data_IF_611623859536
#
_entry.id   IF_611623859536
#
_cell.length_a   1.000
_cell.length_b   1.000
_cell.length_c   1.000
_cell.angle_alpha   90.00
_cell.angle_beta   90.00
_cell.angle_gamma   90.00
#
_symmetry.space_group_name_H-M   'P 1'
#
loop_
_entity.id
_entity.type
_entity.pdbx_description
1 polymer ?
#
# COMPACT_ATOMS: atom_id res chain seq x y z
N UNK A 1 14.99 1.43 10.64
CA UNK A 1 14.91 2.92 11.03
C UNK A 1 13.52 3.24 9.93
N UNK A 2 12.69 4.01 10.41
CA UNK A 2 11.53 4.25 9.24
C UNK A 2 12.54 5.98 8.85
N UNK A 3 12.71 6.00 7.30
CA UNK A 3 13.09 7.47 7.23
C UNK A 3 12.16 8.47 6.99
N UNK A 4 11.07 8.26 7.93
CA UNK A 4 9.93 9.32 7.59
C UNK A 4 10.53 10.30 9.32
N UNK A 5 10.78 11.72 8.86
CA UNK A 5 10.61 12.72 9.93
C UNK A 5 9.91 12.50 10.59
N UNK A 6 10.62 12.62 12.26
CA UNK A 6 9.87 12.71 13.40
C UNK A 6 8.46 13.16 13.65
N UNK A 7 7.86 13.81 13.00
CA UNK A 7 7.10 14.81 13.11
C UNK A 7 6.91 15.53 11.77
N UNK A 8 5.72 15.65 11.24
CA UNK A 8 5.04 16.29 10.39
C UNK A 8 4.83 17.72 10.89
N UNK A 9 5.82 18.60 10.26
CA UNK A 9 6.23 20.36 10.08
C UNK A 9 5.07 20.96 9.97
N UNK A 10 3.71 21.75 10.51
CA UNK A 10 2.94 22.40 10.06
C UNK A 10 3.01 23.68 9.96
N UNK A 11 4.60 24.02 9.78
CA UNK A 11 4.99 25.80 9.63
C UNK A 11 4.84 26.51 10.82
N UNK A 12 5.17 27.75 10.93
CA UNK A 12 5.18 28.49 12.29
C UNK A 12 3.83 29.08 12.74
N UNK A 13 4.01 29.56 13.81
CA UNK A 13 3.15 30.45 14.62
C UNK A 13 2.47 28.88 15.45
N UNK A 14 1.00 29.88 16.37
CA UNK A 14 -0.07 29.06 16.97
C UNK A 14 -0.35 27.57 16.36
N UNK A 15 -0.94 26.78 17.58
CA UNK A 15 -1.37 25.61 16.96
C UNK A 15 -2.74 25.57 16.08
N UNK A 16 -2.94 24.84 15.21
CA UNK A 16 -4.14 25.18 14.87
C UNK A 16 -5.55 24.69 15.56
N UNK A 17 -6.41 25.69 15.69
CA UNK A 17 -7.70 25.59 16.69
C UNK A 17 -8.67 25.36 15.99
N UNK A 18 -8.68 24.76 14.65
CA UNK A 18 -10.09 24.09 14.00
C UNK A 18 -9.04 23.14 12.61
N UNK A 19 -10.52 22.54 12.23
CA UNK A 19 -9.81 21.55 10.97
C UNK A 19 -9.41 22.12 10.06
N UNK A 20 -10.43 23.17 9.23
CA UNK A 20 -9.93 23.93 8.05
C UNK A 20 -8.29 24.69 8.17
N UNK A 21 -7.88 25.06 9.74
CA UNK A 21 -6.66 25.79 9.58
C UNK A 21 -5.61 24.60 9.45
N UNK A 22 -5.90 23.33 10.09
CA UNK A 22 -5.06 21.67 10.24
C UNK A 22 -4.84 21.67 8.95
N UNK A 23 -5.97 21.57 7.54
CA UNK A 23 -5.54 21.07 6.73
C UNK A 23 -4.99 22.02 5.52
N UNK A 24 -5.14 23.02 5.64
CA UNK A 24 -4.45 23.84 4.95
C UNK A 24 -3.39 24.07 5.36
N UNK A 25 -2.28 24.01 6.79
CA UNK A 25 -0.99 23.40 6.92
C UNK A 25 -0.41 22.76 6.43
N UNK A 26 -1.47 21.51 6.43
CA UNK A 26 -0.58 19.88 5.84
C UNK A 26 -0.75 20.49 4.25
N UNK A 27 -1.35 20.76 3.42
CA UNK A 27 -1.34 21.47 1.76
C UNK A 27 -0.43 22.18 2.09
N UNK A 28 0.17 23.42 2.93
CA UNK A 28 1.38 23.81 2.51
C UNK A 28 2.52 23.15 2.65
N UNK A 29 2.95 22.68 3.62
CA UNK A 29 3.94 21.22 4.03
C UNK A 29 4.17 20.19 2.62
N UNK A 30 3.26 19.72 2.62
CA UNK A 30 3.11 18.87 1.65
C UNK A 30 3.01 19.09 -0.17
N UNK A 31 2.81 20.33 -0.35
CA UNK A 31 3.41 21.65 -1.59
C UNK A 31 4.84 21.60 -1.05
N UNK A 32 5.45 22.27 -0.19
CA UNK A 32 6.53 22.60 -0.14
C UNK A 32 7.50 21.82 0.23
N UNK A 33 7.58 20.32 0.90
CA UNK A 33 8.47 19.31 0.78
C UNK A 33 8.29 18.36 -0.39
N UNK A 34 7.43 18.46 -1.15
CA UNK A 34 6.94 17.37 -2.54
C UNK A 34 6.63 16.01 -1.40
N UNK A 35 5.47 16.25 -0.69
CA UNK A 35 4.77 15.09 -0.21
C UNK A 35 4.02 14.69 -0.99
N UNK A 36 4.58 13.82 -1.92
CA UNK A 36 4.03 12.67 -2.72
C UNK A 36 4.43 12.66 -4.39
N UNK A 37 5.51 13.59 -4.24
CA UNK A 37 6.36 13.67 -5.42
C UNK A 37 5.11 13.51 -7.15
N UNK A 38 6.06 12.55 -7.51
CA UNK A 38 5.14 11.99 -8.81
C UNK A 38 3.34 12.09 -8.19
N UNK A 39 3.08 12.48 -6.83
CA UNK A 39 1.47 12.05 -6.60
C UNK A 39 1.07 13.75 -6.26
N UNK A 40 1.97 14.44 -5.93
CA UNK A 40 1.66 16.08 -5.73
C UNK A 40 0.11 16.25 -5.97
N UNK A 41 -0.32 16.20 -7.42
CA UNK A 41 -1.53 16.82 -7.77
C UNK A 41 -2.80 16.23 -7.06
N UNK A 42 -2.21 14.72 -6.90
CA UNK A 42 -3.43 13.44 -6.25
C UNK A 42 -3.59 14.06 -5.04
N UNK A 43 -2.70 14.33 -4.04
CA UNK A 43 -2.28 14.94 -2.44
C UNK A 43 -3.12 15.73 -2.39
N UNK A 44 -3.01 16.96 -3.63
CA UNK A 44 -3.88 17.97 -3.16
C UNK A 44 -4.72 17.76 -3.00
N UNK A 45 -6.04 17.08 -4.28
CA UNK A 45 -7.29 16.60 -4.57
C UNK A 45 -7.61 16.37 -2.93
N UNK A 46 -6.68 15.06 -2.61
CA UNK A 46 -6.99 14.58 -1.35
C UNK A 46 -7.24 15.20 -0.39
N UNK A 47 -6.44 16.20 -0.23
CA UNK A 47 -6.19 17.49 1.25
C UNK A 47 -7.39 18.33 0.92
N UNK A 48 -7.77 18.34 -0.19
CA UNK A 48 -9.19 19.30 -0.61
C UNK A 48 -10.50 18.80 -0.19
N UNK A 49 -10.58 17.54 0.41
CA UNK A 49 -11.99 16.62 0.70
C UNK A 49 -11.50 16.20 2.30
N UNK A 50 -10.39 16.20 2.32
CA UNK A 50 -10.24 15.91 3.97
C UNK A 50 -11.23 17.19 5.10
N UNK A 51 -11.76 16.63 5.81
CA UNK A 51 -12.45 16.85 6.52
C UNK A 51 -11.66 16.27 8.15
N UNK A 52 -11.57 17.52 8.53
CA UNK A 52 -11.24 17.33 9.92
C UNK A 52 -11.83 18.35 11.22
N UNK A 53 -11.98 17.85 12.67
CA UNK A 53 -12.71 18.42 13.48
C UNK A 53 -11.96 18.39 15.05
N UNK A 54 -11.46 19.09 15.56
CA UNK A 54 -10.29 19.69 16.33
C UNK A 54 -11.56 20.19 17.96
N UNK A 55 -11.06 19.01 19.06
CA UNK A 55 -11.55 19.74 20.18
C UNK A 55 -9.89 19.60 21.13
N UNK A 56 -9.65 20.96 21.43
CA UNK A 56 -8.34 20.80 22.43
C UNK A 56 -7.75 20.72 21.61
N UNK A 57 -6.66 19.46 22.31
CA UNK A 57 -5.49 19.27 21.49
C UNK A 57 -5.76 17.48 21.20
N UNK A 58 -7.21 17.22 20.87
CA UNK A 58 -7.44 15.94 20.49
C UNK A 58 -8.09 16.33 19.21
N UNK A 59 -7.77 15.51 17.90
CA UNK A 59 -8.46 15.34 16.61
C UNK A 59 -9.67 14.36 17.24
N UNK A 60 -10.53 15.14 17.01
CA UNK A 60 -12.00 14.22 17.13
C UNK A 60 -12.57 13.29 15.81
N UNK A 61 -12.24 13.95 14.40
CA UNK A 61 -12.51 13.18 13.67
C UNK A 61 -11.48 13.48 12.52
N UNK A 62 -10.70 12.74 11.86
CA UNK A 62 -10.23 12.93 10.60
C UNK A 62 -10.70 12.02 9.05
N UNK A 63 -11.40 12.65 8.19
CA UNK A 63 -11.92 11.84 6.93
C UNK A 63 -11.44 12.18 5.85
N UNK A 64 -10.30 11.07 5.29
CA UNK A 64 -10.08 11.43 3.91
C UNK A 64 -10.62 10.59 2.84
N UNK A 65 -10.86 11.14 2.22
CA UNK A 65 -11.26 10.76 0.79
C UNK A 65 -10.52 10.86 -0.55
N UNK A 66 -10.16 9.93 -1.05
CA UNK A 66 -9.10 9.55 -1.93
C UNK A 66 -10.20 8.71 -3.37
N UNK A 67 -11.69 9.23 -3.38
CA UNK A 67 -11.92 8.08 -4.41
C UNK A 67 -11.75 9.30 -5.36
N UNK A 68 -11.77 8.52 -6.52
CA UNK A 68 -11.31 9.13 -8.14
C UNK A 68 -9.79 9.19 -8.40
N UNK A 69 -8.93 9.60 -7.19
CA UNK A 69 -7.72 9.29 -7.08
C UNK A 69 -6.98 8.29 -7.91
N UNK A 70 -5.70 9.10 -8.91
CA UNK A 70 -5.18 8.09 -9.75
C UNK A 70 -3.62 8.07 -9.32
N UNK A 71 -2.99 6.94 -9.24
CA UNK A 71 -1.63 6.68 -8.67
C UNK A 71 -1.13 6.02 -9.90
N UNK A 72 -0.12 6.69 -10.96
CA UNK A 72 0.49 6.45 -11.95
C UNK A 72 1.28 5.61 -11.55
N UNK A 73 2.18 4.43 -12.27
CA UNK A 73 3.08 3.59 -12.11
C UNK A 73 4.06 4.18 -11.96
N UNK A 74 4.93 5.49 -12.10
CA UNK A 74 5.78 6.03 -12.00
C UNK A 74 6.22 6.58 -10.72
N UNK A 75 4.82 6.45 -9.84
CA UNK A 75 4.92 6.82 -7.93
C UNK A 75 5.54 5.44 -7.66
N UNK A 76 5.31 4.37 -7.86
CA UNK A 76 6.12 3.55 -7.32
C UNK A 76 7.44 3.03 -7.32
N UNK A 77 8.07 3.71 -8.30
CA UNK A 77 9.31 3.55 -8.56
C UNK A 77 10.52 4.85 -8.19
N UNK A 78 9.83 6.03 -7.90
CA UNK A 78 10.07 7.16 -7.13
C UNK A 78 11.34 7.09 -6.16
N UNK A 79 12.46 7.93 -5.82
CA UNK A 79 13.02 7.45 -4.58
C UNK A 79 12.26 8.14 -3.67
N UNK A 80 12.47 8.09 -1.97
CA UNK A 80 12.22 8.85 -1.18
C UNK A 80 12.70 9.96 -1.25
N UNK A 81 11.41 11.44 -1.12
CA UNK A 81 12.45 12.48 -0.90
C UNK A 81 13.40 12.20 0.86
N UNK A 82 14.16 12.57 0.53
CA UNK A 82 15.19 13.05 1.89
C UNK A 82 14.36 14.06 2.80
N UNK A 83 13.73 14.03 3.72
CA UNK A 83 13.11 14.86 4.52
C UNK A 83 14.34 16.31 4.70
N UNK A 84 13.35 17.03 4.86
CA UNK A 84 14.22 18.09 5.60
C UNK A 84 14.85 18.06 6.59
N UNK A 85 15.86 18.62 7.40
CA UNK A 85 16.40 18.45 8.56
C UNK A 85 15.12 19.59 9.59
N UNK A 86 14.81 18.82 10.37
CA UNK A 86 13.44 19.34 11.78
C UNK A 86 14.03 19.99 12.57
N UNK A 87 14.08 20.96 12.96
CA UNK A 87 13.72 21.62 14.08
C UNK A 87 14.19 21.30 15.21
N UNK A 88 14.93 21.80 16.60
CA UNK A 88 14.88 20.73 17.48
C UNK A 88 13.21 21.09 18.45
N UNK A 89 12.83 19.63 18.97
CA UNK A 89 11.38 19.77 19.82
C UNK A 89 11.80 20.25 21.34
N UNK A 90 10.89 21.40 21.72
CA UNK A 90 11.06 22.32 22.57
C UNK A 90 10.13 21.79 23.81
N UNK A 91 8.88 21.73 23.26
CA UNK A 91 7.95 21.23 23.87
C UNK A 91 7.04 19.64 23.42
N UNK A 92 6.27 18.93 23.88
CA UNK A 92 5.07 18.51 23.20
C UNK A 92 3.82 18.00 24.20
N UNK A 93 3.15 18.39 23.40
CA UNK A 93 1.17 18.14 23.70
C UNK A 93 0.85 16.96 23.46
N UNK A 94 0.22 15.89 24.55
CA UNK A 94 -0.41 14.87 24.26
C UNK A 94 -1.88 14.98 23.40
N UNK A 95 -2.32 14.15 22.65
CA UNK A 95 -3.36 14.38 21.99
C UNK A 95 -4.19 13.13 21.32
N UNK A 96 -5.38 12.98 21.17
CA UNK A 96 -5.51 11.80 20.64
C UNK A 96 -6.60 12.07 19.38
N UNK A 97 -6.14 11.23 18.13
CA UNK A 97 -6.80 11.10 16.87
C UNK A 97 -8.14 10.16 17.04
N UNK A 98 -9.42 10.50 18.11
CA UNK A 98 -9.78 9.73 18.25
C UNK A 98 -10.84 8.66 17.27
N UNK A 99 -10.75 9.49 16.06
CA UNK A 99 -11.29 8.54 15.07
C UNK A 99 -10.46 9.07 13.52
N UNK A 100 -9.98 8.21 12.67
CA UNK A 100 -9.76 8.35 11.68
C UNK A 100 -10.38 7.59 10.46
N UNK A 101 -10.41 8.19 9.05
CA UNK A 101 -11.22 7.50 8.17
C UNK A 101 -10.86 7.90 6.98
N UNK A 102 -10.44 6.57 6.19
CA UNK A 102 -10.29 6.98 4.33
C UNK A 102 -11.26 5.62 4.12
N UNK A 103 -11.21 6.52 2.90
CA UNK A 103 -12.17 6.06 1.90
C UNK A 103 -11.62 6.44 0.44
N UNK A 104 -11.67 5.71 -0.39
CA UNK A 104 -11.33 5.65 -1.97
C UNK A 104 -12.04 4.65 -2.69
N UNK A 105 -13.37 5.12 -3.53
CA UNK A 105 -14.43 4.53 -3.91
C UNK A 105 -14.41 4.91 -5.61
N UNK A 106 -14.19 4.56 -7.07
CA UNK A 106 -12.53 3.41 -6.59
C UNK A 106 -11.16 4.89 -6.75
N UNK A 107 -9.76 4.24 -5.89
CA UNK A 107 -8.39 4.87 -6.24
C UNK A 107 -8.67 4.03 -7.39
N UNK A 108 -7.90 4.76 -8.45
CA UNK A 108 -7.10 4.23 -9.81
C UNK A 108 -5.71 3.96 -9.34
N UNK A 109 -5.18 2.50 -9.38
CA UNK A 109 -3.72 2.08 -9.04
C UNK A 109 -3.18 1.47 -10.38
N UNK A 110 -2.29 1.69 -11.04
CA UNK A 110 -1.57 1.47 -12.52
C UNK A 110 -2.57 1.23 -13.44
N UNK A 111 -3.89 2.03 -13.37
CA UNK A 111 -5.31 1.60 -14.33
C UNK A 111 -6.36 0.84 -13.35
N UNK A 112 -5.64 -0.17 -12.46
CA UNK A 112 -6.70 -0.89 -12.14
C UNK A 112 -7.73 -0.06 -11.08
N UNK A 113 -9.16 0.06 -11.25
CA UNK A 113 -9.94 -0.02 -9.73
C UNK A 113 -9.72 -0.58 -8.45
N UNK A 114 -8.97 0.35 -7.26
CA UNK A 114 -8.99 -0.38 -5.96
C UNK A 114 -9.73 0.61 -4.98
N UNK A 115 -10.68 -0.16 -4.36
CA UNK A 115 -11.36 0.05 -3.54
C UNK A 115 -10.60 0.03 -2.09
N UNK A 116 -10.52 1.15 -0.77
CA UNK A 116 -10.09 0.89 0.06
C UNK A 116 -11.02 1.71 0.99
N UNK A 117 -11.02 1.10 2.25
CA UNK A 117 -12.12 1.52 3.67
C UNK A 117 -11.13 1.52 4.53
N UNK A 118 -10.61 2.31 5.34
CA UNK A 118 -9.73 1.96 6.42
C UNK A 118 -10.68 2.80 7.79
N UNK A 119 -10.46 2.50 8.85
CA UNK A 119 -10.75 2.90 10.16
C UNK A 119 -9.63 2.94 11.06
N UNK A 120 -9.35 3.75 11.75
CA UNK A 120 -8.90 4.06 12.97
C UNK A 120 -8.94 4.49 14.29
N UNK A 121 -9.15 4.28 15.53
CA UNK A 121 -9.83 4.81 16.59
C UNK A 121 -8.89 4.38 17.63
N UNK A 122 -8.81 5.96 18.40
CA UNK A 122 -7.88 6.14 19.81
C UNK A 122 -6.30 6.06 19.14
N UNK A 123 -6.05 6.40 17.74
CA UNK A 123 -4.62 6.94 17.54
C UNK A 123 -3.70 7.88 18.51
N UNK A 124 -3.16 7.49 19.27
CA UNK A 124 -1.75 8.75 20.08
C UNK A 124 -1.78 9.78 19.22
N UNK A 125 -1.53 10.58 19.51
CA UNK A 125 -0.41 11.92 19.11
C UNK A 125 0.12 12.45 19.70
N UNK A 126 1.07 13.35 19.20
CA UNK A 126 1.38 14.67 19.92
C UNK A 126 1.76 15.87 19.25
N UNK A 127 1.48 16.83 19.44
CA UNK A 127 1.24 18.13 18.98
C UNK A 127 3.05 18.78 19.34
N UNK A 128 4.14 18.96 18.42
CA UNK A 128 5.01 19.68 18.92
C UNK A 128 5.42 21.00 18.42
N UNK A 129 6.32 21.16 19.62
CA UNK A 129 6.47 23.01 19.52
C UNK A 129 8.00 22.99 19.40
N UNK A 130 8.90 23.46 18.45
CA UNK A 130 9.98 23.61 18.05
C UNK A 130 10.74 24.94 18.06
N UNK A 131 12.07 24.70 18.15
CA UNK A 131 12.98 25.98 18.44
C UNK A 131 12.69 27.23 17.61
N UNK A 132 12.63 26.73 16.68
CA UNK A 132 12.23 28.18 15.74
C UNK A 132 10.47 28.65 15.65
N UNK A 133 9.68 28.26 16.78
CA UNK A 133 8.34 28.09 16.64
C UNK A 133 7.57 27.68 15.68
N UNK A 134 8.16 26.60 14.93
CA UNK A 134 7.11 25.53 13.89
C UNK A 134 6.20 24.86 15.34
N UNK A 135 5.21 24.34 14.85
CA UNK A 135 4.31 23.62 15.28
C UNK A 135 4.23 22.20 14.13
N UNK A 136 4.18 21.05 15.32
CA UNK A 136 4.19 20.48 14.32
C UNK A 136 3.37 18.86 14.72
N UNK A 137 3.09 17.80 14.34
CA UNK A 137 2.02 16.86 14.78
C UNK A 137 3.21 15.55 14.13
N UNK A 138 2.85 14.42 15.58
CA UNK A 138 3.81 13.29 15.07
C UNK A 138 2.62 12.40 15.94
N UNK A 139 2.15 10.68 14.97
CA UNK A 139 1.65 10.03 15.74
C UNK A 139 2.57 9.19 16.74
N UNK A 140 2.12 8.75 17.97
CA UNK A 140 2.74 8.04 19.04
C UNK A 140 2.60 6.62 18.46
N UNK A 141 3.43 5.72 18.21
CA UNK A 141 3.10 3.93 18.42
C UNK A 141 2.46 3.87 19.63
N UNK A 142 1.53 3.24 18.89
CA UNK A 142 0.42 2.26 20.29
C UNK A 142 1.17 1.62 21.55
N UNK A 143 0.54 1.97 22.42
CA UNK A 143 0.94 1.13 23.80
C UNK A 143 0.34 -0.06 24.80
N UNK A 144 0.55 -0.70 25.10
CA UNK A 144 -0.37 -1.96 25.86
C UNK A 144 -1.70 -0.99 26.86
N UNK A 145 -1.20 0.32 27.16
CA UNK A 145 -2.12 1.03 28.14
C UNK A 145 -2.58 2.19 26.77
N UNK A 146 -2.54 2.45 26.09
CA UNK A 146 -3.12 2.87 24.89
C UNK A 146 -3.40 2.04 23.57
N UNK A 147 -4.43 1.55 23.41
CA UNK A 147 -3.96 0.24 22.16
C UNK A 147 -5.05 0.67 21.22
N UNK A 148 -4.79 0.70 19.66
CA UNK A 148 -5.58 1.27 19.00
C UNK A 148 -6.35 0.34 18.42
N UNK A 149 -7.86 0.76 17.67
CA UNK A 149 -8.49 -0.52 17.45
C UNK A 149 -8.73 0.01 15.72
N UNK A 150 -9.33 -0.86 15.02
CA UNK A 150 -9.27 -0.61 13.12
C UNK A 150 -9.88 -1.28 12.73
N UNK A 151 -10.13 -1.05 11.34
CA UNK A 151 -10.12 -2.27 10.31
C UNK A 151 -9.48 -1.53 8.83
N UNK A 152 -8.89 -2.30 8.16
CA UNK A 152 -8.66 -1.94 6.79
C UNK A 152 -9.25 -3.26 5.86
N UNK A 153 -9.54 -2.30 4.55
CA UNK A 153 -10.40 -3.63 3.52
C UNK A 153 -9.80 -2.94 2.05
N UNK A 154 -9.51 -3.83 1.17
CA UNK A 154 -8.89 -3.32 0.29
C UNK A 154 -9.39 -4.84 -0.93
N UNK A 155 -10.18 -4.07 -1.60
CA UNK A 155 -10.48 -4.34 -3.04
C UNK A 155 -10.29 -4.27 -4.52
N UNK A 156 -9.88 -5.08 -5.44
CA UNK A 156 -9.75 -4.54 -6.57
C UNK A 156 -10.76 -5.75 -7.64
N UNK A 157 -10.85 -5.69 -8.93
CA UNK A 157 -11.94 -6.79 -9.80
C UNK A 157 -10.66 -7.36 -9.98
N UNK A 158 -11.09 -8.67 -9.84
CA UNK A 158 -10.07 -9.59 -10.21
C UNK A 158 -9.57 -9.84 -11.95
N UNK A 159 -10.55 -9.66 -12.40
CA UNK A 159 -10.23 -9.83 -14.19
C UNK A 159 -9.52 -8.35 -14.73
N UNK A 160 -9.68 -7.17 -13.88
CA UNK A 160 -8.85 -5.76 -13.85
C UNK A 160 -7.38 -6.29 -14.03
N UNK A 161 -7.19 -6.90 -12.87
CA UNK A 161 -5.67 -7.01 -12.08
C UNK A 161 -4.93 -8.31 -12.95
N UNK A 162 -6.06 -9.08 -13.34
CA UNK A 162 -5.08 -10.16 -14.46
C UNK A 162 -5.12 -9.61 -15.55
N UNK A 163 -5.61 -8.55 -16.06
CA UNK A 163 -5.89 -7.96 -17.39
C UNK A 163 -3.97 -6.86 -17.44
N UNK A 164 -4.08 -6.19 -16.27
CA UNK A 164 -3.15 -5.23 -16.01
C UNK A 164 -1.67 -6.58 -15.98
N UNK A 165 -1.87 -7.57 -15.36
CA UNK A 165 -0.44 -8.47 -14.99
C UNK A 165 -0.10 -8.82 -16.64
N UNK A 166 -1.40 -9.54 -17.33
CA UNK A 166 -1.15 -9.61 -18.68
C UNK A 166 -0.63 -8.70 -19.46
N UNK A 167 -0.63 -7.40 -19.65
CA UNK A 167 -0.25 -6.13 -20.22
C UNK A 167 1.22 -6.29 -19.85
N UNK A 168 1.65 -5.68 -18.59
CA UNK A 168 3.05 -5.98 -18.22
C UNK A 168 3.66 -7.32 -18.71
N UNK A 169 3.57 -8.56 -18.78
CA UNK A 169 3.66 -9.69 -18.98
C UNK A 169 4.03 -9.74 -20.87
N UNK A 170 3.06 -9.32 -21.38
CA UNK A 170 3.23 -8.85 -22.64
C UNK A 170 4.36 -8.08 -23.37
N UNK A 171 4.58 -6.94 -22.47
CA UNK A 171 5.48 -5.72 -22.69
C UNK A 171 7.40 -6.24 -22.72
N UNK A 172 6.91 -7.41 -21.31
CA UNK A 172 7.85 -7.96 -20.91
C UNK A 172 9.00 -8.77 -21.84
N UNK A 173 7.99 -9.81 -22.30
CA UNK A 173 8.04 -10.66 -22.95
C UNK A 173 8.21 -10.42 -24.80
N UNK A 174 7.54 -9.18 -24.93
CA UNK A 174 8.12 -8.62 -26.24
C UNK A 174 9.84 -8.32 -26.57
N UNK A 175 9.95 -7.80 -25.45
CA UNK A 175 11.64 -7.14 -25.53
C UNK A 175 12.33 -8.46 -25.84
N UNK A 176 11.84 -9.64 -25.61
CA UNK A 176 12.69 -10.49 -25.40
C UNK A 176 12.14 -11.48 -26.96
N UNK A 177 11.59 -10.81 -27.64
CA UNK A 177 11.11 -11.44 -29.36
C UNK A 177 10.04 -12.28 -29.53
N UNK A 178 9.10 -12.56 -28.18
CA UNK A 178 7.97 -13.36 -27.42
C UNK A 178 6.60 -13.05 -27.54
N UNK A 179 5.90 -13.10 -27.81
CA UNK A 179 4.32 -12.77 -28.04
C UNK A 179 4.08 -13.58 -27.25
N UNK A 180 2.64 -13.32 -25.96
CA UNK A 180 2.09 -13.70 -25.46
C UNK A 180 0.41 -13.53 -26.18
N UNK A 181 0.43 -14.84 -26.61
CA UNK A 181 -1.09 -15.06 -27.18
C UNK A 181 -2.43 -14.99 -26.72
N UNK A 182 -2.28 -15.81 -25.21
CA UNK A 182 -3.17 -16.42 -24.10
C UNK A 182 -2.92 -15.99 -23.03
N UNK A 183 -3.01 -15.46 -21.88
CA UNK A 183 -3.06 -16.17 -20.76
C UNK A 183 -4.55 -16.18 -19.80
N UNK A 184 -4.52 -17.57 -19.23
CA UNK A 184 -5.29 -18.00 -18.53
C UNK A 184 -4.74 -18.08 -17.40
N UNK A 185 -5.72 -17.63 -15.57
CA UNK A 185 -5.67 -17.18 -14.50
C UNK A 185 -6.54 -17.57 -13.94
N UNK A 186 -6.40 -18.45 -13.16
CA UNK A 186 -7.35 -18.88 -12.11
C UNK A 186 -6.74 -18.99 -10.50
N UNK A 187 -7.30 -17.93 -9.70
CA UNK A 187 -7.13 -17.51 -8.47
C UNK A 187 -8.14 -18.60 -8.10
N UNK A 188 -7.73 -19.25 -6.59
CA UNK A 188 -8.97 -19.81 -5.88
C UNK A 188 -8.32 -19.70 -4.32
N UNK A 189 -9.80 -19.31 -3.51
CA UNK A 189 -8.95 -19.21 -2.22
C UNK A 189 -9.33 -20.52 -1.34
N UNK A 190 -8.22 -21.06 -0.66
CA UNK A 190 -8.32 -21.99 0.06
C UNK A 190 -8.36 -22.13 1.40
N UNK A 191 -8.38 -20.83 1.83
CA UNK A 191 -8.65 -21.02 3.57
C UNK A 191 -8.64 -19.19 3.36
N UNK A 192 -8.81 -18.96 4.75
CA UNK A 192 -9.08 -17.47 4.76
C UNK A 192 -7.94 -16.61 4.87
N UNK A 193 -6.38 -17.29 4.89
CA UNK A 193 -5.67 -16.52 4.83
C UNK A 193 -4.47 -17.58 3.47
N UNK A 194 -5.15 -18.18 2.54
CA UNK A 194 -4.22 -18.84 1.89
C UNK A 194 -5.12 -18.78 0.14
N UNK A 195 -4.25 -18.20 -0.61
CA UNK A 195 -5.12 -18.44 -1.94
C UNK A 195 -3.96 -19.04 -2.79
N UNK A 196 -4.38 -19.92 -4.01
CA UNK A 196 -3.80 -20.86 -5.00
C UNK A 196 -3.93 -20.02 -6.15
N UNK A 197 -2.86 -19.96 -6.74
CA UNK A 197 -2.82 -19.58 -8.00
C UNK A 197 -2.59 -20.91 -9.18
N UNK A 198 -3.15 -20.84 -10.01
CA UNK A 198 -2.85 -21.37 -11.57
C UNK A 198 -2.78 -20.49 -12.97
N UNK A 199 -1.68 -20.81 -13.84
CA UNK A 199 -2.28 -19.98 -14.65
C UNK A 199 -1.28 -20.91 -16.06
N UNK A 200 -1.99 -20.75 -16.85
CA UNK A 200 -1.75 -21.32 -18.61
C UNK A 200 -1.67 -19.76 -19.63
N UNK A 201 -0.26 -20.42 -20.18
CA UNK A 201 0.15 -19.41 -20.82
C UNK A 201 0.50 -19.72 -22.34
N UNK A 202 0.06 -18.98 -23.33
CA UNK A 202 0.54 -19.41 -24.95
C UNK A 202 1.10 -19.04 -25.56
N UNK A 203 2.80 -18.85 -25.91
CA UNK A 203 3.72 -18.06 -26.30
C UNK A 203 4.00 -18.00 -27.52
N UNK A 204 4.29 -17.36 -28.77
CA UNK A 204 4.68 -17.72 -29.57
C UNK A 204 6.02 -16.51 -30.18
N UNK A 205 6.81 -17.01 -31.01
CA UNK A 205 8.10 -16.61 -31.33
C UNK A 205 8.23 -17.21 -33.02
N UNK A 206 7.96 -16.13 -33.72
CA UNK A 206 8.06 -16.11 -35.06
C UNK A 206 6.74 -17.07 -35.66
N UNK A 207 6.82 -17.68 -36.19
CA UNK A 207 6.03 -19.21 -36.49
C UNK A 207 5.68 -20.36 -35.33
N UNK A 208 6.86 -20.67 -34.41
CA UNK A 208 6.94 -21.41 -33.04
C UNK A 208 5.65 -20.97 -32.10
N UNK A 209 5.21 -21.94 -31.88
CA UNK A 209 4.23 -21.83 -30.68
C UNK A 209 4.52 -23.03 -29.24
N UNK A 210 4.09 -22.41 -28.06
CA UNK A 210 4.32 -23.74 -27.16
C UNK A 210 3.81 -22.84 -26.08
N UNK A 211 3.35 -23.93 -25.10
CA UNK A 211 2.29 -23.55 -23.82
C UNK A 211 4.00 -23.51 -22.57
N UNK A 212 2.91 -22.84 -21.66
CA UNK A 212 3.99 -22.58 -20.57
C UNK A 212 2.45 -22.76 -19.49
N UNK A 213 2.90 -23.15 -18.44
CA UNK A 213 2.16 -23.61 -16.86
C UNK A 213 2.71 -22.74 -15.93
N UNK A 214 2.01 -22.39 -14.50
CA UNK A 214 2.55 -21.91 -13.76
C UNK A 214 1.84 -22.31 -13.00
N UNK A 215 2.00 -22.65 -11.59
CA UNK A 215 1.64 -22.65 -10.47
C UNK A 215 2.11 -22.26 -9.45
N UNK A 216 1.77 -21.74 -8.09
CA UNK A 216 2.22 -22.00 -6.75
C UNK A 216 0.89 -21.46 -5.54
N UNK A 217 1.12 -21.08 -4.24
CA UNK A 217 0.10 -21.07 -3.41
C UNK A 217 1.11 -19.25 -2.72
N UNK A 218 0.33 -18.28 -2.13
CA UNK A 218 0.44 -17.71 -1.46
C UNK A 218 -0.16 -17.65 0.29
N UNK A 219 0.17 -17.66 1.30
CA UNK A 219 -0.51 -17.42 2.72
C UNK A 219 0.30 -17.02 3.21
N UNK A 220 -0.56 -16.05 4.17
CA UNK A 220 -0.22 -15.46 5.07
C UNK A 220 -0.58 -16.35 6.79
N UNK A 221 0.70 -16.27 7.58
CA UNK A 221 0.70 -16.52 8.87
C UNK A 221 0.23 -16.05 9.89
N UNK A 222 0.44 -16.59 10.80
CA UNK A 222 -0.09 -15.33 12.43
C UNK A 222 0.76 -14.70 12.85
N UNK A 223 2.16 -14.73 12.52
CA UNK A 223 3.10 -13.80 12.47
C UNK A 223 3.28 -12.80 11.33
N UNK A 224 1.64 -12.59 10.42
CA UNK A 224 1.83 -11.82 9.09
C UNK A 224 3.09 -11.84 8.27
N UNK A 225 3.14 -13.16 8.33
CA UNK A 225 4.58 -13.33 7.48
C UNK A 225 3.78 -14.35 6.31
N UNK A 226 4.28 -13.13 5.21
CA UNK A 226 3.47 -14.02 3.53
C UNK A 226 4.45 -14.71 2.99
N UNK A 227 4.04 -15.92 2.85
CA UNK A 227 4.86 -17.18 2.68
C UNK A 227 4.23 -17.34 0.84
N UNK A 228 5.09 -17.62 0.00
CA UNK A 228 5.28 -18.29 -1.15
C UNK A 228 5.37 -19.77 -1.42
N UNK A 229 4.75 -20.63 -1.67
CA UNK A 229 5.12 -22.21 -1.77
C UNK A 229 4.12 -22.50 -2.65
N UNK A 230 4.92 -23.67 -3.07
CA UNK A 230 4.75 -24.86 -4.28
C UNK A 230 4.67 -24.34 -5.69
N UNK A 231 5.74 -22.90 -6.18
CA UNK A 231 6.17 -22.58 -6.92
C UNK A 231 6.32 -23.19 -8.13
N UNK A 232 5.43 -23.78 -9.33
CA UNK A 232 6.01 -24.18 -10.21
C UNK A 232 5.87 -23.46 -11.11
N UNK A 233 6.62 -23.67 -12.65
CA UNK A 233 7.23 -22.93 -13.47
C UNK A 233 7.28 -23.90 -14.72
N UNK A 234 6.39 -24.40 -15.93
CA UNK A 234 7.09 -25.42 -16.99
C UNK A 234 6.46 -25.30 -18.18
N UNK A 235 7.34 -25.77 -18.69
CA UNK A 235 6.57 -26.13 -20.65
C UNK A 235 6.90 -27.23 -21.08
N UNK A 236 5.39 -28.18 -21.73
CA UNK A 236 6.07 -29.17 -22.30
C UNK A 236 7.18 -29.06 -23.36
N UNK A 237 7.29 -27.85 -24.18
CA UNK A 237 8.70 -27.52 -25.06
C UNK A 237 9.34 -27.34 -24.40
N UNK A 238 10.61 -28.55 -24.62
CA UNK A 238 11.80 -28.25 -24.27
C UNK A 238 13.06 -26.70 -24.88
N UNK A 239 12.44 -26.03 -25.84
CA UNK A 239 13.30 -24.86 -25.90
C UNK A 239 12.73 -23.56 -25.19
N UNK A 240 11.34 -23.65 -24.80
CA UNK A 240 10.56 -22.76 -23.65
C UNK A 240 11.12 -23.46 -22.28
N UNK A 241 11.10 -24.49 -21.95
CA UNK A 241 11.69 -25.01 -20.76
C UNK A 241 12.98 -24.31 -20.59
N UNK A 242 13.70 -24.49 -21.48
CA UNK A 242 15.20 -23.72 -21.32
C UNK A 242 15.23 -22.37 -21.17
N UNK A 243 14.49 -21.71 -21.79
CA UNK A 243 13.79 -20.38 -21.48
C UNK A 243 13.31 -20.35 -19.87
N UNK A 244 12.34 -21.16 -19.45
CA UNK A 244 12.27 -20.68 -17.78
C UNK A 244 12.73 -21.34 -17.17
N UNK A 245 13.67 -21.98 -17.70
CA UNK A 245 14.88 -22.41 -16.17
C UNK A 245 15.53 -21.02 -15.96
N UNK A 246 15.67 -20.36 -16.61
CA UNK A 246 16.63 -18.57 -16.29
C UNK A 246 15.35 -18.30 -15.28
N UNK A 247 13.86 -18.20 -15.53
CA UNK A 247 13.05 -17.12 -15.08
C UNK A 247 12.28 -18.16 -13.75
N UNK A 248 12.87 -19.35 -13.59
CA UNK A 248 12.56 -20.16 -12.34
C UNK A 248 13.70 -20.08 -11.26
N UNK A 249 14.81 -19.46 -11.56
CA UNK A 249 15.80 -18.92 -10.57
C UNK A 249 15.22 -17.92 -10.32
N UNK A 250 14.96 -16.93 -10.85
CA UNK A 250 14.52 -15.58 -10.47
C UNK A 250 13.05 -15.37 -9.62
N UNK A 251 12.16 -16.30 -9.65
CA UNK A 251 10.72 -16.34 -9.06
C UNK A 251 10.74 -17.17 -8.16
N UNK A 252 12.10 -18.54 -8.11
CA UNK A 252 12.42 -19.01 -6.53
C UNK A 252 13.12 -18.08 -5.96
N UNK A 253 14.13 -17.23 -5.97
CA UNK A 253 14.96 -16.31 -5.74
C UNK A 253 14.06 -15.00 -4.81
N UNK A 254 12.90 -14.44 -5.84
CA UNK A 254 11.40 -13.78 -5.51
C UNK A 254 10.58 -13.99 -4.39
N UNK A 255 10.56 -15.81 -4.51
CA UNK A 255 9.43 -16.58 -3.83
C UNK A 255 10.03 -16.98 -2.40
N UNK A 256 11.48 -17.20 -2.20
CA UNK A 256 12.04 -18.09 -1.04
C UNK A 256 12.31 -16.79 0.06
N UNK A 257 12.08 -15.69 0.34
CA UNK A 257 12.27 -14.44 1.22
C UNK A 257 10.79 -14.57 1.20
N UNK A 258 10.40 -14.88 2.87
CA UNK A 258 8.99 -14.56 2.90
C UNK A 258 9.00 -12.66 3.54
N UNK A 259 7.92 -12.37 3.30
CA UNK A 259 7.85 -11.01 3.40
C UNK A 259 7.19 -10.78 4.50
N UNK A 260 7.78 -10.32 5.67
CA UNK A 260 7.37 -9.99 7.20
C UNK A 260 6.44 -8.62 6.76
N UNK A 261 5.28 -8.71 6.91
CA UNK A 261 4.24 -7.56 6.85
C UNK A 261 4.53 -7.16 7.99
N UNK A 262 4.66 -7.19 9.32
CA UNK A 262 4.76 -6.94 10.43
C UNK A 262 5.70 -5.49 10.60
N UNK A 263 6.74 -5.60 9.64
CA UNK A 263 8.05 -4.65 9.40
C UNK A 263 7.37 -3.63 8.63
N UNK A 264 6.30 -4.14 7.76
CA UNK A 264 5.40 -2.89 7.40
C UNK A 264 4.46 -1.70 8.12
N UNK A 265 3.60 -2.51 9.20
CA UNK A 265 3.58 -1.89 9.90
C UNK A 265 3.70 -0.79 10.41
N UNK A 266 3.12 0.04 11.22
CA UNK A 266 4.14 1.22 12.25
C UNK A 266 4.34 0.19 13.44
N UNK A 267 4.89 0.83 14.48
CA UNK A 267 5.76 0.57 15.61
C UNK A 267 3.97 0.37 16.28
N UNK A 268 4.43 -0.60 17.19
CA UNK A 268 3.16 -0.83 18.15
C UNK A 268 1.67 -0.96 17.58
N UNK A 269 1.60 -1.14 16.13
CA UNK A 269 0.44 -1.50 15.60
C UNK A 269 0.49 -2.80 15.08
N UNK A 270 -0.62 -3.60 16.34
CA UNK A 270 -1.09 -4.88 15.75
C UNK A 270 -2.06 -5.60 14.95
N UNK A 271 -1.81 -6.24 14.27
CA UNK A 271 -2.82 -7.10 13.86
C UNK A 271 -3.58 -8.17 14.23
N UNK A 272 -4.79 -8.81 14.64
CA UNK A 272 -5.22 -9.27 15.14
C UNK A 272 -5.87 -10.50 14.17
N UNK A 273 -6.26 -9.79 12.82
CA UNK A 273 -6.97 -11.04 11.85
C UNK A 273 -6.61 -10.63 10.41
N UNK A 274 -6.49 -11.02 9.89
CA UNK A 274 -6.28 -11.03 7.94
C UNK A 274 -7.01 -12.26 7.54
N UNK A 275 -7.34 -11.85 6.50
CA UNK A 275 -8.44 -12.44 5.33
C UNK A 275 -7.83 -12.01 4.13
N UNK A 276 -8.18 -13.05 2.98
CA UNK A 276 -7.63 -13.04 2.00
C UNK A 276 -8.98 -13.57 1.24
N UNK A 277 -9.56 -13.45 -0.19
CA UNK A 277 -10.86 -13.49 -0.82
C UNK A 277 -10.42 -13.34 -1.83
N UNK A 278 -10.31 -14.52 -2.76
CA UNK A 278 -9.95 -14.50 -4.40
C UNK A 278 -10.89 -14.47 -5.32
N UNK A 279 -12.42 -14.50 -4.48
CA UNK A 279 -13.66 -14.54 -5.86
C UNK A 279 -13.94 -13.36 -6.88
N UNK A 280 -14.69 -12.81 -7.21
CA UNK A 280 -15.18 -11.93 -8.59
C UNK A 280 -14.20 -11.10 -8.11
N UNK A 281 -14.04 -9.99 -7.08
CA UNK A 281 -12.91 -9.40 -6.40
C UNK A 281 -11.97 -10.14 -5.47
N UNK A 282 -10.36 -9.38 -5.43
CA UNK A 282 -9.80 -9.72 -5.03
C UNK A 282 -9.61 -9.50 -3.82
N UNK A 283 -10.16 -9.46 -2.27
CA UNK A 283 -10.11 -8.66 -1.15
C UNK A 283 -9.35 -9.19 -0.02
N UNK A 284 -8.31 -7.90 0.42
CA UNK A 284 -7.51 -8.21 1.65
C UNK A 284 -8.49 -7.19 2.66
N UNK A 285 -8.85 -8.37 3.67
CA UNK A 285 -8.90 -7.90 5.26
C UNK A 285 -8.29 -7.85 6.24
N UNK A 286 -8.33 -6.55 6.83
CA UNK A 286 -7.41 -6.88 8.25
C UNK A 286 -8.44 -6.01 9.37
N UNK A 287 -7.59 -6.44 10.72
CA UNK A 287 -8.12 -5.73 11.75
C UNK A 287 -6.78 -5.56 13.14
N UNK A 288 -7.47 -4.55 13.63
CA UNK A 288 -6.44 -3.63 14.37
C UNK A 288 -6.93 -4.08 15.72
N UNK A 289 -6.69 -4.47 16.88
CA UNK A 289 -6.45 -4.78 18.32
C UNK A 289 -5.13 -4.62 19.55
#
# INVERSE_FOLDING_TARGET
MSDYPDYLPLGPGPRPTDGPGLVERVRVVAREQDLGGAMSSATDDILRRTTVVLDGDDVTSAVVDATGVSIPESAFTSEPTVPAKLPAVVAATPGVLRRGSFRAHPLLVAEVPVVIDAEVSDLPIQWIDASDGTVGVEPLPPTAEQPISGFLRVSAPKQEVIDTVRRIATAVLAEQGITLTRLDVELTSVGPREVRLQADAKLRRGILSASAQASGSASVDQALVLRFADVRLGSANPIVAGLLAVARGRVKEATQRPIDLAEQLPPGVRVTDVQLDAGAELTLSARLA
#
